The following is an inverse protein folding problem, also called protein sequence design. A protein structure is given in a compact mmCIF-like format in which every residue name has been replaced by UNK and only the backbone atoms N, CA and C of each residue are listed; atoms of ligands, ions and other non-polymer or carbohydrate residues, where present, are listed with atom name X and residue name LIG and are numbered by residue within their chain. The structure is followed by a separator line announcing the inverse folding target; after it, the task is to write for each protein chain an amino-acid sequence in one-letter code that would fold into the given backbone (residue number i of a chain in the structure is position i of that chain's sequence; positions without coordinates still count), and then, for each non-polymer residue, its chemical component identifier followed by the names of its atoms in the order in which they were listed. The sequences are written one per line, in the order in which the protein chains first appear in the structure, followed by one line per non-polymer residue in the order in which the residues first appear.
data_IF_317880638709
#
_entry.id   IF_317880638709
#
_cell.length_a   1.000
_cell.length_b   1.000
_cell.length_c   1.000
_cell.angle_alpha   90.00
_cell.angle_beta   90.00
_cell.angle_gamma   90.00
#
_symmetry.space_group_name_H-M   'P 1'
#
loop_
_entity.id
_entity.type
_entity.pdbx_description
1 polymer ?
#
# COMPACT_ATOMS: atom_id res chain seq x y z
N UNK A 1 0.37 -22.37 -28.10
CA UNK A 1 -0.28 -22.89 -26.99
C UNK A 1 0.91 -23.29 -25.86
N UNK A 2 1.70 -22.33 -24.98
CA UNK A 2 2.62 -22.87 -23.99
C UNK A 2 2.14 -21.90 -22.90
N UNK A 3 2.44 -22.81 -21.58
CA UNK A 3 1.29 -22.38 -20.26
C UNK A 3 2.06 -21.43 -19.67
N UNK A 4 1.00 -20.37 -19.02
CA UNK A 4 1.44 -19.33 -18.27
C UNK A 4 2.15 -19.79 -16.62
N UNK A 5 3.12 -19.90 -16.76
CA UNK A 5 4.08 -20.48 -15.50
C UNK A 5 3.08 -19.39 -14.02
N UNK A 6 2.37 -19.70 -13.35
CA UNK A 6 2.11 -19.10 -12.15
C UNK A 6 3.32 -19.35 -11.58
N UNK A 7 3.76 -17.88 -10.39
CA UNK A 7 4.83 -18.27 -9.52
C UNK A 7 4.16 -19.39 -7.97
N UNK A 8 5.30 -20.06 -7.95
CA UNK A 8 4.93 -21.11 -7.07
C UNK A 8 5.30 -20.70 -5.90
N UNK A 9 4.60 -20.38 -4.37
CA UNK A 9 4.41 -20.26 -3.29
C UNK A 9 4.78 -21.07 -3.27
N UNK A 10 6.25 -20.96 -1.70
CA UNK A 10 7.16 -21.81 -1.20
C UNK A 10 6.26 -21.60 0.56
N UNK A 11 6.27 -22.50 1.27
CA UNK A 11 5.97 -22.65 2.80
C UNK A 11 7.36 -21.61 3.50
N UNK A 12 6.94 -20.99 4.02
CA UNK A 12 8.02 -19.73 4.67
C UNK A 12 7.94 -20.30 6.65
N UNK A 13 8.63 -19.88 6.83
CA UNK A 13 9.55 -20.32 8.49
C UNK A 13 7.93 -20.36 9.48
N UNK A 14 6.83 -20.03 9.36
CA UNK A 14 5.67 -19.93 9.92
C UNK A 14 4.68 -20.74 9.73
N UNK A 15 5.15 -21.68 8.52
CA UNK A 15 4.31 -22.56 7.64
C UNK A 15 3.29 -21.66 6.70
N UNK A 16 3.42 -20.09 6.41
CA UNK A 16 2.66 -19.65 5.51
C UNK A 16 3.16 -19.69 4.61
N UNK A 17 2.28 -19.85 3.08
CA UNK A 17 2.80 -19.95 2.13
C UNK A 17 3.08 -18.41 1.77
N UNK A 18 4.48 -18.10 1.22
CA UNK A 18 4.67 -16.81 0.56
C UNK A 18 5.53 -16.82 -0.75
N UNK A 19 5.51 -15.91 -1.67
CA UNK A 19 6.58 -15.83 -2.85
C UNK A 19 7.52 -16.27 -2.37
N UNK A 20 8.50 -16.66 -3.42
CA UNK A 20 9.92 -16.75 -2.91
C UNK A 20 11.10 -15.23 -2.70
N UNK A 21 10.58 -14.73 -2.99
CA UNK A 21 11.01 -13.20 -2.73
C UNK A 21 11.00 -12.85 -1.38
N UNK A 22 10.31 -13.26 -1.04
CA UNK A 22 10.06 -13.02 0.58
C UNK A 22 10.63 -13.37 1.60
N UNK A 23 12.08 -14.29 0.87
CA UNK A 23 13.25 -14.89 2.07
C UNK A 23 14.17 -13.94 1.99
N UNK A 24 14.14 -12.81 0.36
CA UNK A 24 15.30 -12.62 0.23
C UNK A 24 15.83 -11.47 1.43
N UNK A 25 16.83 -11.21 1.88
CA UNK A 25 17.06 -10.19 2.78
C UNK A 25 16.90 -8.65 2.10
N UNK A 26 16.25 -7.80 3.12
CA UNK A 26 16.61 -6.46 2.71
C UNK A 26 17.20 -5.42 3.88
N UNK A 27 17.88 -5.31 3.47
CA UNK A 27 19.05 -3.85 4.78
C UNK A 27 18.83 -2.71 4.75
N UNK A 28 18.17 -2.60 5.47
CA UNK A 28 18.37 -0.78 5.89
C UNK A 28 19.21 -0.12 6.36
N UNK A 29 20.21 0.88 5.77
CA UNK A 29 20.89 1.51 6.92
C UNK A 29 21.05 2.90 6.78
N UNK A 30 21.05 3.33 8.07
CA UNK A 30 21.77 4.78 7.62
C UNK A 30 22.67 5.41 7.56
N UNK A 31 22.45 6.42 6.24
CA UNK A 31 24.51 6.62 5.94
C UNK A 31 24.39 8.03 6.77
N UNK A 32 25.43 7.78 7.88
CA UNK A 32 25.49 9.31 8.53
C UNK A 32 25.95 10.27 7.35
N UNK A 33 27.12 10.10 6.67
CA UNK A 33 27.71 10.83 5.39
C UNK A 33 26.72 12.10 4.88
N UNK A 34 25.75 11.10 4.02
CA UNK A 34 24.72 11.89 3.36
C UNK A 34 23.46 11.62 4.33
N UNK A 35 23.37 12.09 5.62
CA UNK A 35 22.12 11.90 6.13
C UNK A 35 21.10 11.35 5.77
N UNK A 36 21.03 10.45 5.10
CA UNK A 36 20.10 9.47 4.35
C UNK A 36 19.93 8.21 4.77
N UNK A 37 19.53 7.41 3.93
CA UNK A 37 18.66 5.79 4.60
C UNK A 37 19.41 4.68 2.66
N UNK A 38 20.09 3.92 3.00
CA UNK A 38 20.12 2.96 1.76
C UNK A 38 19.96 1.63 2.32
N UNK A 39 19.56 1.02 0.69
CA UNK A 39 18.67 -0.25 1.05
C UNK A 39 19.62 -1.28 0.07
N UNK A 40 20.38 -2.17 1.07
CA UNK A 40 21.35 -3.20 0.25
C UNK A 40 19.96 -4.60 -0.26
N UNK A 41 20.34 -5.13 -1.15
CA UNK A 41 19.49 -6.05 -1.33
C UNK A 41 20.82 -7.27 -2.25
N UNK A 42 20.95 -8.57 -1.80
CA UNK A 42 21.98 -9.17 -2.32
C UNK A 42 21.70 -9.83 -4.19
N UNK A 43 23.09 -9.92 -4.59
CA UNK A 43 23.33 -9.94 -6.07
C UNK A 43 22.26 -10.75 -6.79
N UNK A 44 22.00 -12.05 -5.99
CA UNK A 44 21.14 -13.25 -6.12
C UNK A 44 19.87 -12.89 -6.16
N UNK A 45 19.14 -11.30 -5.84
CA UNK A 45 18.20 -10.94 -5.88
C UNK A 45 17.30 -10.90 -7.42
N UNK A 46 15.87 -11.12 -7.31
CA UNK A 46 15.71 -10.58 -9.01
C UNK A 46 15.69 -9.00 -9.31
N UNK A 47 15.57 -8.49 -10.33
CA UNK A 47 15.99 -7.21 -10.78
C UNK A 47 14.49 -6.82 -10.65
N UNK A 48 13.26 -7.97 -10.72
CA UNK A 48 11.87 -7.76 -10.73
C UNK A 48 11.77 -7.35 -9.13
N UNK A 49 12.40 -7.30 -8.15
CA UNK A 49 12.20 -7.00 -6.85
C UNK A 49 13.25 -6.11 -6.28
N UNK A 50 13.97 -5.90 -7.39
CA UNK A 50 14.92 -4.33 -6.73
C UNK A 50 14.33 -3.35 -7.51
N UNK A 51 13.95 -3.93 -8.89
CA UNK A 51 12.76 -2.35 -9.35
C UNK A 51 11.73 -2.06 -8.20
N UNK A 52 10.76 -3.47 -7.91
CA UNK A 52 9.71 -3.19 -6.91
C UNK A 52 10.02 -2.38 -5.87
N UNK A 53 11.26 -2.49 -5.06
CA UNK A 53 11.82 -2.35 -3.82
C UNK A 53 12.56 -0.58 -4.24
N UNK A 54 13.29 -0.44 -4.98
CA UNK A 54 13.86 1.10 -5.56
C UNK A 54 12.26 2.16 -5.59
N UNK A 55 11.19 1.49 -6.86
CA UNK A 55 10.00 2.34 -6.66
C UNK A 55 9.17 2.53 -5.59
N UNK A 56 9.01 1.91 -4.54
CA UNK A 56 8.55 2.04 -3.43
C UNK A 56 9.28 3.31 -2.15
N UNK A 57 10.15 2.67 -2.15
CA UNK A 57 11.62 3.38 -2.02
C UNK A 57 11.15 5.12 -2.28
N UNK A 58 11.31 5.15 -3.70
CA UNK A 58 11.51 6.74 -4.27
C UNK A 58 9.74 6.96 -3.95
N UNK A 59 9.49 6.65 -3.88
CA UNK A 59 7.86 7.11 -3.29
C UNK A 59 7.30 7.58 -1.84
N UNK A 60 8.42 6.59 -1.47
CA UNK A 60 8.40 7.21 0.17
C UNK A 60 9.49 7.86 1.17
N UNK A 61 10.48 8.08 0.13
CA UNK A 61 11.54 9.30 0.10
C UNK A 61 11.33 10.89 -0.94
N UNK A 62 10.12 10.61 -1.45
CA UNK A 62 9.70 11.90 -2.60
C UNK A 62 11.00 12.26 -3.59
N UNK A 63 11.85 11.43 -3.59
CA UNK A 63 13.22 11.76 -4.47
C UNK A 63 13.66 10.16 -5.68
N UNK A 64 14.01 10.47 -6.76
CA UNK A 64 14.95 9.63 -7.37
C UNK A 64 15.64 8.56 -6.77
N UNK A 65 15.45 7.26 -7.13
CA UNK A 65 16.72 6.36 -6.40
C UNK A 65 17.53 5.82 -7.08
N UNK A 66 18.98 5.81 -7.27
CA UNK A 66 19.40 5.55 -7.78
C UNK A 66 19.91 3.99 -7.23
N UNK A 67 19.94 3.34 -8.10
CA UNK A 67 20.76 1.60 -7.90
C UNK A 67 21.90 1.16 -8.04
N UNK A 68 23.03 0.89 -7.37
CA UNK A 68 24.37 0.46 -7.68
C UNK A 68 24.74 -0.61 -7.71
N UNK A 69 25.64 -1.56 -8.29
CA UNK A 69 26.23 -2.91 -7.40
C UNK A 69 27.62 -2.59 -7.46
N UNK A 70 27.48 -3.33 -6.25
CA UNK A 70 28.88 -3.11 -5.28
C UNK A 70 29.36 -4.89 -5.54
N UNK A 71 30.00 -5.18 -6.67
CA UNK A 71 30.73 -6.25 -6.78
C UNK A 71 31.76 -6.91 -5.64
N UNK A 72 32.23 -6.22 -5.03
CA UNK A 72 33.18 -6.36 -4.03
C UNK A 72 32.34 -6.89 -2.34
N UNK A 73 31.25 -6.64 -2.76
CA UNK A 73 29.82 -6.91 -1.62
C UNK A 73 28.63 -8.12 -1.75
N UNK A 74 28.99 -8.36 -3.02
CA UNK A 74 27.63 -8.97 -3.93
C UNK A 74 26.35 -8.43 -3.63
N UNK A 75 26.15 -7.09 -3.72
CA UNK A 75 24.85 -5.82 -3.39
C UNK A 75 24.49 -5.29 -4.11
N UNK A 76 23.29 -5.26 -4.00
CA UNK A 76 22.88 -3.90 -4.71
C UNK A 76 22.34 -2.91 -3.80
N UNK A 77 22.98 -1.47 -4.14
CA UNK A 77 22.39 -0.09 -2.78
C UNK A 77 21.59 0.30 -3.75
N UNK A 78 20.71 0.40 -3.19
CA UNK A 78 19.89 1.79 -3.89
C UNK A 78 19.80 2.85 -2.74
N UNK A 79 19.92 4.06 -3.24
CA UNK A 79 19.82 5.08 -2.69
C UNK A 79 19.83 6.78 -2.91
N UNK A 80 18.58 7.37 -2.47
CA UNK A 80 18.11 8.75 -2.94
C UNK A 80 19.20 9.59 -3.43
N UNK A 81 19.48 9.92 -4.12
CA UNK A 81 20.40 10.76 -4.69
C UNK A 81 19.37 11.95 -5.43
N UNK A 82 19.21 13.48 -4.79
CA UNK A 82 18.67 14.62 -5.28
C UNK A 82 19.37 15.09 -6.85
N UNK A 83 18.65 15.45 -7.48
CA UNK A 83 19.29 15.75 -9.03
C UNK A 83 20.39 16.70 -9.03
N UNK A 84 20.07 17.51 -7.49
CA UNK A 84 21.27 19.01 -7.47
C UNK A 84 22.09 18.38 -6.51
N UNK A 85 22.20 17.32 -6.13
CA UNK A 85 23.58 16.71 -5.35
C UNK A 85 24.36 15.81 -6.04
N UNK A 86 25.24 15.98 -6.35
CA UNK A 86 26.43 14.89 -6.33
C UNK A 86 27.10 14.09 -5.35
N UNK A 87 26.99 13.25 -4.87
CA UNK A 87 26.94 12.60 -3.59
C UNK A 87 28.50 11.90 -4.01
N UNK A 88 29.59 11.89 -3.64
CA UNK A 88 30.89 10.95 -3.68
C UNK A 88 29.88 9.46 -3.62
N UNK A 89 30.07 8.98 -4.84
CA UNK A 89 29.61 7.99 -4.98
C UNK A 89 30.55 6.70 -5.70
N UNK A 90 32.14 7.39 -5.30
CA UNK A 90 33.06 6.29 -5.54
C UNK A 90 33.02 4.95 -5.21
N UNK A 91 32.88 4.54 -3.80
CA UNK A 91 32.41 3.13 -3.04
C UNK A 91 31.17 2.68 -3.41
N UNK A 92 30.43 3.20 -4.06
CA UNK A 92 29.10 2.68 -4.62
C UNK A 92 28.67 1.51 -5.16
N UNK A 93 30.16 1.73 -6.20
CA UNK A 93 30.47 0.28 -7.26
C UNK A 93 29.88 0.68 -8.50
N UNK A 94 29.06 0.08 -9.34
CA UNK A 94 28.84 0.58 -10.59
C UNK A 94 27.77 0.95 -10.45
N UNK A 95 27.02 2.38 -11.10
CA UNK A 95 25.53 2.69 -11.33
C UNK A 95 24.94 2.10 -12.44
N UNK A 96 23.86 1.04 -11.70
CA UNK A 96 23.35 0.20 -12.72
C UNK A 96 21.85 1.29 -13.38
N UNK A 97 20.74 1.75 -12.86
CA UNK A 97 20.02 2.35 -13.33
C UNK A 97 19.36 3.23 -12.30
N UNK A 98 18.48 4.41 -12.56
CA UNK A 98 17.82 5.03 -11.55
C UNK A 98 16.38 4.81 -11.45
N UNK A 99 15.14 4.78 -10.73
CA UNK A 99 13.75 4.61 -10.24
C UNK A 99 13.66 6.12 -10.09
N UNK A 100 12.45 6.70 -10.59
CA UNK A 100 12.10 8.02 -10.09
C UNK A 100 10.46 7.73 -10.28
N UNK A 101 10.02 7.64 -9.21
CA UNK A 101 8.44 7.76 -8.26
C UNK A 101 8.33 8.32 -7.52
N UNK A 102 9.15 9.84 -7.73
CA UNK A 102 8.92 10.87 -6.41
C UNK A 102 7.88 11.84 -7.17
N UNK A 103 7.35 11.84 -7.77
CA UNK A 103 6.13 13.01 -8.24
C UNK A 103 4.87 11.44 -7.70
N UNK A 104 3.56 11.53 -7.11
CA UNK A 104 2.74 11.14 -6.90
C UNK A 104 1.85 10.90 -8.09
N UNK A 105 1.41 9.91 -8.67
CA UNK A 105 0.80 9.75 -10.10
C UNK A 105 -0.44 10.80 -9.61
N UNK A 106 -0.31 11.84 -10.76
CA UNK A 106 -1.27 12.59 -10.51
C UNK A 106 -2.70 11.72 -11.10
N UNK A 107 -3.77 11.50 -10.13
CA UNK A 107 -5.00 10.75 -10.35
C UNK A 107 -5.44 11.68 -11.26
N UNK A 108 -5.76 11.72 -12.53
CA UNK A 108 -6.17 12.68 -13.97
C UNK A 108 -7.05 13.33 -13.30
N UNK A 109 -7.84 14.60 -13.88
CA UNK A 109 -8.69 15.21 -13.53
C UNK A 109 -9.98 14.76 -13.64
N UNK A 110 -9.79 13.23 -14.70
CA UNK A 110 -10.85 12.28 -14.88
C UNK A 110 -11.45 11.40 -14.38
N UNK A 111 -10.62 11.46 -13.09
CA UNK A 111 -11.24 10.75 -11.94
C UNK A 111 -12.50 10.74 -11.38
N UNK A 112 -13.67 9.86 -11.32
CA UNK A 112 -15.08 10.06 -10.84
C UNK A 112 -14.84 10.13 -9.15
N UNK A 113 -13.87 9.51 -8.94
CA UNK A 113 -13.46 9.76 -7.28
C UNK A 113 -12.64 11.09 -6.80
N UNK A 114 -12.42 11.76 -7.41
CA UNK A 114 -11.89 12.90 -7.20
C UNK A 114 -12.83 14.24 -6.94
N UNK A 115 -12.99 14.83 -5.93
CA UNK A 115 -13.88 15.93 -5.71
C UNK A 115 -12.81 17.37 -5.78
N UNK A 116 -13.75 18.26 -5.93
CA UNK A 116 -13.44 19.82 -5.84
C UNK A 116 -12.30 19.62 -4.79
N UNK A 117 -10.87 20.21 -5.26
CA UNK A 117 -9.95 20.30 -4.56
C UNK A 117 -8.99 19.17 -5.01
N UNK A 118 -9.10 18.05 -5.49
CA UNK A 118 -8.16 17.42 -5.84
C UNK A 118 -7.97 16.29 -4.73
N UNK A 119 -9.27 16.37 -3.72
CA UNK A 119 -9.20 14.85 -2.70
C UNK A 119 -10.11 14.21 -3.38
N UNK A 120 -9.65 12.83 -2.65
CA UNK A 120 -10.91 11.66 -2.91
C UNK A 120 -11.87 11.51 -2.35
N UNK A 121 -12.53 11.48 -3.07
CA UNK A 121 -14.48 11.40 -2.56
C UNK A 121 -14.10 9.79 -1.72
N UNK A 122 -14.55 9.88 -0.27
CA UNK A 122 -14.60 8.88 -0.13
C UNK A 122 -16.17 8.01 -0.38
N UNK A 123 -16.01 6.34 -0.60
CA UNK A 123 -17.08 5.46 -1.09
C UNK A 123 -18.22 5.89 0.38
N UNK A 124 -19.55 5.76 0.05
CA UNK A 124 -20.80 6.25 0.81
C UNK A 124 -20.44 4.53 1.71
N UNK A 125 -20.89 5.11 2.72
CA UNK A 125 -21.05 3.81 4.35
C UNK A 125 -22.22 3.06 3.63
N UNK A 126 -21.70 1.71 3.95
CA UNK A 126 -22.89 0.46 3.69
C UNK A 126 -23.65 0.08 5.60
N UNK A 127 -24.65 -0.30 5.69
CA UNK A 127 -25.10 -0.63 6.83
C UNK A 127 -24.52 -0.87 7.83
N UNK A 128 -23.72 -1.57 7.29
CA UNK A 128 -22.73 -2.75 8.30
C UNK A 128 -21.49 -1.64 8.61
N UNK A 129 -21.32 -0.96 8.03
CA UNK A 129 -19.97 0.46 8.62
C UNK A 129 -20.84 1.17 9.36
N UNK A 130 -21.89 1.33 9.05
CA UNK A 130 -23.21 2.52 10.32
C UNK A 130 -22.64 1.96 11.45
N UNK A 131 -23.29 0.25 11.32
CA UNK A 131 -23.92 -0.04 12.60
C UNK A 131 -22.63 -0.14 13.12
N UNK A 132 -21.63 -0.63 12.79
CA UNK A 132 -20.06 -0.50 13.68
C UNK A 132 -19.68 0.70 13.97
N UNK A 133 -20.05 1.75 13.35
CA UNK A 133 -19.43 3.20 13.54
C UNK A 133 -20.47 3.18 15.02
N UNK A 134 -21.65 3.18 14.68
CA UNK A 134 -22.19 2.67 16.42
C UNK A 134 -21.85 2.21 17.47
N UNK A 135 -21.81 1.03 16.87
CA UNK A 135 -21.33 0.47 18.15
C UNK A 135 -19.98 0.17 18.56
N UNK A 136 -19.08 0.45 17.86
CA UNK A 136 -17.88 0.76 17.94
C UNK A 136 -17.78 1.92 19.51
N UNK A 137 -18.62 2.88 19.33
CA UNK A 137 -18.83 4.56 20.44
C UNK A 137 -18.80 4.27 21.53
N UNK A 138 -20.01 2.89 21.48
CA UNK A 138 -20.41 2.67 22.34
C UNK A 138 -19.74 1.37 23.66
N UNK A 139 -18.85 0.58 22.89
CA UNK A 139 -17.88 -0.41 23.31
C UNK A 139 -16.39 0.05 23.64
N UNK A 140 -15.90 1.45 22.83
CA UNK A 140 -15.06 1.77 23.40
C UNK A 140 -15.26 2.96 24.73
N UNK A 141 -16.36 3.40 25.09
CA UNK A 141 -16.31 3.91 25.78
C UNK A 141 -16.51 2.97 27.72
N UNK A 142 -16.55 1.56 27.54
CA UNK A 142 -16.74 0.71 28.37
C UNK A 142 -15.57 0.04 28.40
N UNK A 143 -14.72 -0.36 27.25
CA UNK A 143 -13.95 -1.13 27.40
C UNK A 143 -12.79 -0.43 26.75
N UNK A 144 -11.44 0.48 27.37
CA UNK A 144 -10.18 0.90 27.03
C UNK A 144 -9.62 -0.41 26.58
N UNK A 145 -8.44 -0.05 25.60
CA UNK A 145 -7.53 -0.72 24.92
C UNK A 145 -7.69 -1.81 24.04
N UNK A 146 -9.26 -2.37 24.00
CA UNK A 146 -9.85 -3.02 22.83
C UNK A 146 -9.41 -2.98 21.48
N UNK A 147 -8.50 -3.80 20.24
CA UNK A 147 -8.25 -3.50 19.62
C UNK A 147 -9.30 -3.56 18.46
N UNK A 148 -9.04 -3.00 17.28
CA UNK A 148 -9.98 -2.73 16.24
C UNK A 148 -10.08 -4.55 15.69
N UNK A 149 -9.20 -5.16 15.86
CA UNK A 149 -9.60 -6.63 15.24
C UNK A 149 -11.15 -6.86 16.34
N UNK A 150 -10.92 -7.37 17.79
CA UNK A 150 -11.40 -7.68 18.25
C UNK A 150 -12.87 -7.14 18.48
N UNK A 151 -12.87 -5.52 18.37
CA UNK A 151 -13.99 -4.98 18.45
C UNK A 151 -14.95 -5.42 17.11
N UNK A 152 -14.16 -5.41 15.72
CA UNK A 152 -14.76 -6.05 14.72
C UNK A 152 -15.86 -7.54 14.60
N UNK A 153 -14.89 -8.21 15.74
CA UNK A 153 -15.53 -9.85 15.50
C UNK A 153 -16.64 -9.81 16.48
N UNK A 154 -16.66 -8.51 17.69
CA UNK A 154 -17.69 -8.28 19.03
C UNK A 154 -18.88 -7.89 17.69
N UNK A 155 -19.12 -7.10 17.31
CA UNK A 155 -19.77 -6.25 16.67
C UNK A 155 -20.23 -6.94 15.16
N UNK A 156 -19.64 -8.60 14.92
CA UNK A 156 -19.82 -8.91 14.17
C UNK A 156 -21.22 -10.01 14.62
N UNK A 157 -20.56 -10.28 15.53
CA UNK A 157 -21.40 -10.97 16.32
C UNK A 157 -22.88 -10.67 16.81
N UNK A 158 -22.98 -9.61 17.15
CA UNK A 158 -24.00 -8.53 17.63
C UNK A 158 -24.71 -8.51 16.42
N UNK A 159 -24.15 -8.34 15.35
CA UNK A 159 -25.10 -7.83 13.84
C UNK A 159 -25.86 -9.13 13.67
N UNK A 160 -24.94 -10.23 14.12
CA UNK A 160 -25.94 -12.00 13.34
C UNK A 160 -27.25 -11.92 14.57
N UNK A 161 -26.84 -11.27 15.89
CA UNK A 161 -28.15 -11.54 16.60
C UNK A 161 -28.96 -10.60 17.01
N UNK A 162 -28.75 -9.63 16.53
CA UNK A 162 -29.84 -8.46 16.17
C UNK A 162 -30.84 -8.02 15.44
N UNK A 163 -31.81 -7.56 15.98
CA UNK A 163 -33.42 -8.24 15.22
C UNK A 163 -33.63 -7.60 14.00
N UNK A 164 -34.26 -8.34 13.38
CA UNK A 164 -34.75 -7.74 11.80
C UNK A 164 -35.19 -6.31 11.76
N UNK A 165 -36.05 -5.59 13.01
CA UNK A 165 -36.11 -4.39 12.69
C UNK A 165 -34.82 -2.88 12.67
N UNK A 166 -33.98 -3.85 13.38
CA UNK A 166 -32.88 -2.65 13.63
C UNK A 166 -31.91 -3.23 12.53
N UNK A 167 -31.83 -4.13 11.62
CA UNK A 167 -31.32 -4.31 11.15
C UNK A 167 -31.65 -3.49 9.42
N UNK A 168 -33.08 -3.70 9.50
CA UNK A 168 -33.77 -2.62 8.70
C UNK A 168 -33.72 -1.42 8.39
N UNK A 169 -33.50 -1.13 10.11
CA UNK A 169 -32.63 0.37 10.23
C UNK A 169 -31.63 1.14 9.60
N UNK A 170 -30.68 0.29 9.88
CA UNK A 170 -29.38 0.30 9.29
C UNK A 170 -29.35 0.42 7.83
N UNK A 171 -30.14 -0.76 7.27
CA UNK A 171 -30.17 -0.59 6.20
C UNK A 171 -30.66 0.25 5.27
N UNK A 172 -31.77 0.83 5.72
CA UNK A 172 -32.71 2.32 5.51
C UNK A 172 -31.69 3.36 5.42
N UNK A 173 -30.98 3.74 6.81
CA UNK A 173 -29.84 4.46 7.04
C UNK A 173 -28.94 4.51 5.66
N UNK A 174 -28.54 3.14 5.33
CA UNK A 174 -27.26 3.13 3.99
C UNK A 174 -27.82 3.73 2.68
N UNK A 175 -29.10 3.29 2.29
CA UNK A 175 -29.85 3.69 0.71
C UNK A 175 -29.95 5.49 1.14
N UNK A 176 -29.84 6.00 2.44
CA UNK A 176 -30.06 7.57 2.57
C UNK A 176 -28.42 8.01 2.43
N UNK A 177 -27.91 7.12 3.01
CA UNK A 177 -26.33 7.83 2.46
C UNK A 177 -25.51 7.70 1.10
N UNK A 178 -25.95 6.45 0.54
CA UNK A 178 -25.74 6.42 -1.13
C UNK A 178 -26.53 7.48 -2.02
N UNK A 179 -28.04 7.82 -1.36
CA UNK A 179 -28.18 8.33 -2.43
C UNK A 179 -28.09 10.23 -1.52
N UNK A 180 -27.35 10.96 -0.63
CA UNK A 180 -26.99 11.74 -0.60
C UNK A 180 -25.80 11.72 -0.94
N UNK A 181 -25.23 10.77 -1.05
CA UNK A 181 -23.57 11.11 -1.45
C UNK A 181 -23.92 11.10 -3.08
N UNK A 182 -24.48 10.11 -3.91
CA UNK A 182 -24.99 10.44 -5.27
C UNK A 182 -25.32 12.13 -5.53
N UNK A 183 -26.22 12.68 -4.48
CA UNK A 183 -26.95 14.18 -4.85
C UNK A 183 -25.06 15.14 -4.56
N UNK A 184 -24.80 14.75 -3.63
CA UNK A 184 -23.35 15.28 -3.17
C UNK A 184 -22.31 15.46 -4.74
N UNK A 185 -21.97 14.73 -4.63
CA UNK A 185 -21.21 13.91 -5.93
C UNK A 185 -21.82 13.46 -6.67
N UNK A 186 -22.30 14.22 -8.18
CA UNK A 186 -22.87 13.88 -9.33
C UNK A 186 -21.62 13.59 -10.11
N UNK A 187 -21.53 12.28 -10.97
CA UNK A 187 -20.53 11.62 -11.42
C UNK A 187 -19.76 10.82 -10.84
N UNK A 188 -19.43 10.65 -9.46
CA UNK A 188 -18.81 9.61 -8.66
C UNK A 188 -18.80 8.63 -9.53
N UNK A 189 -17.96 7.62 -9.70
CA UNK A 189 -18.06 6.23 -9.90
C UNK A 189 -16.57 5.14 -9.18
N UNK A 190 -17.49 4.02 -8.38
CA UNK A 190 -15.95 3.52 -7.62
C UNK A 190 -15.16 2.91 -8.67
N UNK A 191 -14.29 3.43 -8.88
CA UNK A 191 -12.95 2.71 -9.54
C UNK A 191 -12.03 1.49 -8.70
N UNK A 192 -12.34 0.26 -8.67
CA UNK A 192 -11.29 -0.05 -7.73
C UNK A 192 -9.84 -0.01 -8.24
N UNK A 193 -8.99 0.43 -7.60
CA UNK A 193 -7.19 0.42 -7.94
C UNK A 193 -7.16 -0.48 -8.55
N UNK A 194 -6.60 -0.65 -10.18
CA UNK A 194 -6.05 -1.04 -10.28
C UNK A 194 -4.86 -1.70 -9.31
N UNK A 195 -4.60 -2.59 -9.46
CA UNK A 195 -3.01 -3.19 -9.11
C UNK A 195 -2.06 -2.94 -10.35
N UNK A 196 -1.06 -2.43 -10.17
CA UNK A 196 -0.36 -1.97 -11.71
C UNK A 196 0.20 -3.38 -11.88
N UNK A 197 -0.76 -3.67 -13.58
CA UNK A 197 -0.46 -5.23 -13.85
C UNK A 197 1.08 -4.46 -14.04
N UNK A 198 1.68 -6.48 -13.16
CA UNK A 198 3.23 -6.45 -13.29
C UNK A 198 3.33 -7.17 -14.92
N UNK A 199 3.13 -5.78 -15.91
CA UNK A 199 4.15 -6.35 -17.14
C UNK A 199 5.59 -6.77 -17.28
N UNK A 200 5.24 -8.38 -16.47
CA UNK A 200 7.00 -8.76 -16.85
C UNK A 200 7.88 -9.04 -18.20
N UNK A 201 8.68 -8.04 -18.33
CA UNK A 201 9.75 -8.26 -20.05
C UNK A 201 9.83 -9.77 -19.83
#
# INVERSE_FOLDING_TARGET
MPGTSKGHLREGPLGVLMPPEAEVPITMVYSQSQADIHIFLPENASLTLINHVADKFSRRVQQPVRVFHDKARSKYRLCPIPEDVSPDTSTYGRHCFTRDQSTPVKVSDDDPTIGEGGSRIPRPRNCWLLYRQSKSQEITRSVEGITASELSRVIGRMWDEETPEIQAYWYNMAEKEEFNHKQQYPGYKYIPAKEPDQELP
#
